data_IF_126093018387
#
_entry.id   IF_126093018387
#
_cell.length_a   1.000
_cell.length_b   1.000
_cell.length_c   1.000
_cell.angle_alpha   90.00
_cell.angle_beta   90.00
_cell.angle_gamma   90.00
#
_symmetry.space_group_name_H-M   'P 1'
#
loop_
_entity.id
_entity.type
_entity.pdbx_description
1 polymer ?
#
# COMPACT_ATOMS: atom_id res chain seq x y z
N UNK A 1 -30.62 -19.42 -20.02
CA UNK A 1 -30.50 -18.17 -19.63
C UNK A 1 -28.96 -18.30 -18.84
N UNK A 2 -28.13 -18.00 -19.64
CA UNK A 2 -26.38 -18.06 -18.68
C UNK A 2 -25.97 -16.97 -17.58
N UNK A 3 -25.34 -17.06 -17.02
CA UNK A 3 -24.42 -16.36 -15.97
C UNK A 3 -23.20 -16.77 -16.49
N UNK A 4 -22.68 -15.73 -17.26
CA UNK A 4 -21.53 -15.13 -17.18
C UNK A 4 -20.41 -15.45 -15.75
N UNK A 5 -19.58 -16.25 -16.34
CA UNK A 5 -18.72 -16.73 -14.87
C UNK A 5 -17.65 -15.74 -15.73
N UNK A 6 -16.93 -14.73 -15.04
CA UNK A 6 -15.61 -13.97 -14.85
C UNK A 6 -14.53 -15.00 -14.88
N UNK A 7 -13.36 -15.05 -16.01
CA UNK A 7 -12.47 -16.28 -15.60
C UNK A 7 -11.23 -15.83 -15.21
N UNK A 8 -11.61 -15.64 -14.05
CA UNK A 8 -10.17 -14.68 -13.01
C UNK A 8 -8.93 -15.35 -12.34
N UNK A 9 -9.00 -17.20 -12.58
CA UNK A 9 -7.92 -18.07 -11.80
C UNK A 9 -6.64 -18.35 -12.85
N UNK A 10 -6.22 -17.30 -13.43
CA UNK A 10 -5.33 -18.04 -14.06
C UNK A 10 -3.86 -17.19 -13.75
N UNK A 11 -3.91 -15.75 -13.67
CA UNK A 11 -2.72 -14.79 -13.59
C UNK A 11 -2.32 -14.46 -12.31
N UNK A 12 -2.96 -15.29 -10.73
CA UNK A 12 -3.05 -15.06 -9.44
C UNK A 12 -1.50 -16.47 -9.32
N UNK A 13 -1.51 -17.60 -9.80
CA UNK A 13 -0.80 -19.04 -10.01
C UNK A 13 0.58 -18.44 -10.27
N UNK A 14 0.91 -17.56 -11.66
CA UNK A 14 1.97 -17.02 -12.05
C UNK A 14 2.79 -16.75 -10.74
N UNK A 15 1.76 -15.52 -9.94
CA UNK A 15 2.60 -14.77 -9.03
C UNK A 15 2.85 -15.38 -7.65
N UNK A 16 2.38 -16.21 -7.68
CA UNK A 16 2.39 -17.42 -6.09
C UNK A 16 3.54 -18.57 -6.35
N UNK A 17 3.64 -18.81 -7.82
CA UNK A 17 4.70 -19.69 -7.91
C UNK A 17 5.98 -19.49 -8.24
N UNK A 18 6.19 -17.61 -8.32
CA UNK A 18 7.66 -17.61 -8.57
C UNK A 18 7.83 -16.88 -6.79
N UNK A 19 6.70 -16.61 -5.89
CA UNK A 19 7.05 -16.19 -4.61
C UNK A 19 7.62 -17.53 -3.71
N UNK A 20 7.71 -18.69 -4.22
CA UNK A 20 8.35 -19.75 -3.46
C UNK A 20 9.91 -20.07 -3.68
N UNK A 21 9.92 -18.86 -4.83
CA UNK A 21 11.79 -18.51 -5.29
C UNK A 21 12.24 -17.71 -4.84
N UNK A 22 11.61 -17.17 -4.16
CA UNK A 22 12.12 -15.45 -3.45
C UNK A 22 12.57 -15.70 -2.24
N UNK A 23 14.11 -16.02 -2.43
CA UNK A 23 15.01 -15.49 -0.91
C UNK A 23 14.84 -14.04 -0.99
N UNK A 24 14.78 -13.99 0.57
CA UNK A 24 14.61 -12.32 1.10
C UNK A 24 15.98 -12.33 1.61
N UNK A 25 16.73 -11.07 1.57
CA UNK A 25 18.01 -10.68 1.52
C UNK A 25 17.86 -10.61 3.24
N UNK A 26 19.03 -11.07 3.36
CA UNK A 26 19.82 -11.31 5.50
C UNK A 26 19.95 -9.50 5.81
N UNK A 27 18.83 -8.96 5.07
CA UNK A 27 19.04 -7.67 5.42
C UNK A 27 17.57 -6.72 6.29
N UNK A 28 17.75 -5.65 6.38
CA UNK A 28 16.30 -5.39 6.49
C UNK A 28 15.55 -4.81 5.29
N UNK A 29 14.64 -5.79 5.02
CA UNK A 29 13.96 -6.27 3.17
C UNK A 29 12.57 -5.69 3.42
N UNK A 30 11.61 -5.57 4.36
CA UNK A 30 10.31 -4.67 4.35
C UNK A 30 9.23 -6.43 3.83
N UNK A 31 9.71 -7.29 4.34
CA UNK A 31 8.65 -8.79 3.71
C UNK A 31 8.58 -8.65 2.44
N UNK A 32 7.13 -9.00 2.05
CA UNK A 32 6.38 -9.26 0.89
C UNK A 32 6.58 -8.13 0.36
N UNK A 33 5.81 -6.53 0.97
CA UNK A 33 5.98 -5.49 0.63
C UNK A 33 7.17 -4.96 -0.13
N UNK A 34 8.53 -5.26 0.51
CA UNK A 34 9.39 -5.06 -0.60
C UNK A 34 10.21 -6.17 -1.30
N UNK A 35 9.80 -6.99 -1.19
CA UNK A 35 10.05 -7.77 -2.58
C UNK A 35 8.84 -7.74 -3.70
N UNK A 36 7.54 -7.23 -3.47
CA UNK A 36 6.98 -6.98 -4.50
C UNK A 36 7.34 -5.84 -5.44
N UNK A 37 7.90 -4.72 -4.71
CA UNK A 37 8.46 -3.79 -5.41
C UNK A 37 9.62 -4.66 -6.55
N UNK A 38 10.59 -5.28 -5.91
CA UNK A 38 11.46 -5.76 -6.64
C UNK A 38 10.66 -7.00 -7.81
N UNK A 39 10.17 -7.49 -7.26
CA UNK A 39 9.25 -8.49 -8.25
C UNK A 39 8.33 -7.70 -9.15
N UNK A 40 7.76 -6.69 -9.25
CA UNK A 40 7.18 -5.80 -10.08
C UNK A 40 7.52 -5.21 -10.91
N UNK A 41 9.10 -4.54 -10.53
CA UNK A 41 10.28 -4.45 -11.32
C UNK A 41 10.54 -4.51 -12.46
N UNK A 42 11.00 -6.25 -11.87
CA UNK A 42 11.64 -6.92 -13.29
C UNK A 42 10.78 -7.97 -13.78
N UNK A 43 9.42 -7.99 -13.59
CA UNK A 43 8.25 -8.61 -14.28
C UNK A 43 7.68 -7.48 -15.53
N UNK A 44 7.77 -6.18 -15.31
CA UNK A 44 7.31 -5.12 -15.48
C UNK A 44 8.22 -4.73 -16.84
N UNK A 45 9.44 -4.30 -16.32
CA UNK A 45 10.63 -4.00 -17.13
C UNK A 45 11.61 -4.88 -16.76
N UNK A 46 11.64 -6.04 -17.55
CA UNK A 46 12.90 -6.98 -17.31
C UNK A 46 13.99 -6.55 -17.75
N UNK A 47 14.39 -6.00 -18.97
CA UNK A 47 15.28 -5.14 -19.36
C UNK A 47 16.25 -4.60 -18.08
N UNK A 48 15.47 -4.02 -17.73
CA UNK A 48 16.33 -3.39 -16.32
C UNK A 48 17.15 -4.23 -15.10
N UNK A 49 16.40 -5.08 -15.28
CA UNK A 49 17.31 -6.15 -14.46
C UNK A 49 18.94 -6.58 -14.25
N UNK A 50 19.47 -6.07 -15.52
CA UNK A 50 21.04 -6.49 -15.60
C UNK A 50 21.46 -5.00 -16.16
N UNK A 51 20.81 -4.09 -16.15
CA UNK A 51 20.95 -2.73 -16.85
C UNK A 51 20.19 -1.58 -16.15
N UNK A 52 20.82 -0.28 -16.38
CA UNK A 52 20.54 0.89 -15.81
C UNK A 52 20.27 1.04 -14.40
N UNK A 53 18.89 1.29 -14.23
CA UNK A 53 19.01 1.55 -12.20
C UNK A 53 18.46 0.71 -11.49
N UNK A 54 17.50 -0.74 -12.48
CA UNK A 54 17.39 -1.87 -11.85
C UNK A 54 18.55 -2.69 -10.98
N UNK A 55 19.91 -2.81 -11.56
CA UNK A 55 20.93 -3.71 -10.30
C UNK A 55 20.79 -2.70 -9.00
N UNK A 56 20.72 -1.50 -9.27
CA UNK A 56 21.13 -0.27 -7.95
C UNK A 56 20.04 -0.71 -7.23
N UNK A 57 18.23 -0.55 -7.42
CA UNK A 57 17.69 -0.54 -6.93
C UNK A 57 17.95 -2.05 -5.84
N UNK A 58 17.76 -3.15 -6.26
CA UNK A 58 18.41 -4.57 -6.17
C UNK A 58 19.81 -4.04 -4.77
N UNK A 59 20.78 -3.49 -5.42
CA UNK A 59 21.42 -3.51 -4.27
C UNK A 59 21.11 -2.83 -3.08
N UNK A 60 20.30 -1.70 -3.22
CA UNK A 60 20.01 -0.99 -2.08
C UNK A 60 18.71 -2.23 -1.33
N UNK A 61 17.87 -2.57 -1.70
CA UNK A 61 17.20 -3.82 -1.25
C UNK A 61 18.09 -4.72 -0.43
N UNK A 62 19.12 -5.01 -1.01
CA UNK A 62 20.44 -6.24 -0.29
C UNK A 62 20.62 -6.04 0.76
N UNK A 63 21.33 -5.04 0.72
CA UNK A 63 22.20 -4.39 1.91
C UNK A 63 21.22 -2.98 2.78
N UNK A 64 20.10 -3.18 3.22
CA UNK A 64 19.22 -2.20 3.30
C UNK A 64 19.31 -2.97 5.20
N UNK A 65 19.54 -1.62 5.70
CA UNK A 65 20.07 -1.19 7.25
C UNK A 65 19.05 -0.70 7.93
N UNK A 66 18.01 -0.03 7.36
CA UNK A 66 17.13 0.81 8.33
C UNK A 66 15.80 1.36 7.26
N UNK A 67 14.26 1.58 7.96
CA UNK A 67 13.23 2.02 7.13
C UNK A 67 13.35 2.73 5.93
N UNK A 68 14.55 3.94 6.11
CA UNK A 68 15.08 5.11 4.70
C UNK A 68 15.44 3.68 3.26
N UNK A 69 16.22 3.04 4.12
CA UNK A 69 16.90 2.40 2.09
C UNK A 69 15.59 2.04 2.03
N UNK A 70 14.89 1.20 2.54
CA UNK A 70 13.37 0.48 2.21
C UNK A 70 12.53 1.45 1.43
N UNK A 71 12.75 2.39 1.31
CA UNK A 71 12.21 3.68 0.95
C UNK A 71 12.71 4.30 -0.34
N UNK A 72 13.90 4.23 -0.02
CA UNK A 72 14.92 4.65 -1.69
C UNK A 72 14.86 3.42 -2.40
N UNK A 73 14.95 2.14 -1.86
CA UNK A 73 14.21 1.26 -2.87
C UNK A 73 13.23 1.31 -3.79
N UNK A 74 12.33 1.77 -2.76
CA UNK A 74 10.52 1.55 -3.50
C UNK A 74 10.67 2.91 -4.30
N UNK A 75 11.64 4.00 -4.05
CA UNK A 75 11.56 5.00 -5.36
C UNK A 75 11.85 4.46 -6.55
N UNK A 76 13.64 3.95 -6.28
CA UNK A 76 14.46 3.69 -7.76
C UNK A 76 13.04 2.50 -8.17
N UNK A 77 12.95 1.28 -7.98
CA UNK A 77 12.39 0.58 -8.46
C UNK A 77 10.90 1.34 -9.62
N UNK A 78 10.19 2.77 -8.32
CA UNK A 78 8.86 3.04 -9.18
C UNK A 78 9.90 3.92 -10.49
N UNK A 79 10.69 4.52 -10.32
CA UNK A 79 12.11 5.80 -11.45
C UNK A 79 12.04 4.26 -12.54
N UNK A 80 12.45 3.32 -12.01
CA UNK A 80 12.99 1.87 -12.89
C UNK A 80 11.35 1.56 -14.20
N UNK A 81 10.18 1.79 -12.77
CA UNK A 81 9.04 1.17 -13.97
C UNK A 81 8.14 2.75 -14.66
N UNK A 82 8.68 3.93 -14.12
CA UNK A 82 8.82 5.21 -14.83
C UNK A 82 6.98 5.33 -14.78
N UNK A 83 6.10 6.40 -15.24
CA UNK A 83 5.03 6.83 -15.35
C UNK A 83 3.99 6.13 -15.78
N UNK A 84 4.30 5.16 -16.49
CA UNK A 84 3.62 3.56 -17.11
C UNK A 84 3.08 3.42 -16.59
N UNK A 85 1.30 3.46 -16.47
CA UNK A 85 0.34 2.97 -15.52
C UNK A 85 -0.30 1.67 -16.34
N UNK A 86 -0.57 1.39 -17.33
CA UNK A 86 -0.98 0.46 -18.26
C UNK A 86 0.07 -0.54 -19.04
N UNK A 87 0.35 -1.74 -18.55
CA UNK A 87 1.09 -3.42 -19.04
C UNK A 87 -0.03 -4.41 -19.37
N UNK A 88 -0.72 -4.23 -20.39
CA UNK A 88 -1.37 -5.01 -21.04
C UNK A 88 -1.03 -6.36 -21.61
N UNK A 89 0.32 -6.40 -21.63
CA UNK A 89 1.15 -7.64 -21.85
C UNK A 89 1.88 -8.51 -20.84
N UNK A 90 1.44 -7.88 -19.63
CA UNK A 90 2.10 -8.36 -18.65
C UNK A 90 0.55 -8.87 -17.67
N UNK A 91 -0.64 -7.94 -17.89
CA UNK A 91 -2.03 -7.47 -17.28
C UNK A 91 -1.77 -7.04 -15.72
N UNK A 92 -1.33 -6.14 -15.93
CA UNK A 92 -0.87 -5.38 -14.65
C UNK A 92 -1.50 -4.01 -15.25
N UNK A 93 -2.31 -3.47 -14.16
CA UNK A 93 -2.47 -2.15 -14.25
C UNK A 93 -1.86 -1.66 -13.10
N UNK A 94 -0.76 -0.28 -12.82
CA UNK A 94 -0.90 0.51 -11.74
C UNK A 94 -1.71 2.22 -11.91
N UNK A 95 -2.42 2.04 -10.59
CA UNK A 95 -3.47 3.31 -10.65
C UNK A 95 -2.30 3.80 -10.10
N UNK A 96 -2.62 5.48 -10.36
CA UNK A 96 -2.11 7.29 -10.20
C UNK A 96 -1.81 7.00 -8.86
N UNK A 97 -1.19 7.56 -8.05
CA UNK A 97 -1.04 7.78 -6.59
C UNK A 97 -2.67 8.21 -5.94
N UNK A 98 -2.92 8.16 -4.61
CA UNK A 98 -4.19 8.42 -4.36
C UNK A 98 -5.30 7.89 -5.08
N UNK A 99 -5.52 7.36 -6.27
CA UNK A 99 -6.59 6.74 -7.09
C UNK A 99 -6.76 5.19 -6.55
N UNK A 100 -5.82 4.82 -6.41
CA UNK A 100 -5.74 3.17 -5.95
C UNK A 100 -6.77 2.88 -4.38
N UNK A 101 -7.33 1.65 -4.37
CA UNK A 101 -8.26 1.25 -3.38
C UNK A 101 -7.98 0.49 -2.50
N UNK A 102 -6.56 0.30 -2.43
CA UNK A 102 -5.95 -0.46 -0.99
C UNK A 102 -4.92 0.48 -0.25
N UNK A 103 -5.11 0.37 0.67
CA UNK A 103 -4.68 1.27 2.06
C UNK A 103 -4.37 0.82 2.95
N UNK A 104 -3.56 1.32 3.63
CA UNK A 104 -3.41 1.27 5.32
C UNK A 104 -4.62 1.53 6.31
N UNK A 105 -5.00 0.54 6.99
CA UNK A 105 -6.27 0.81 8.47
C UNK A 105 -6.23 1.83 9.02
N UNK A 106 -4.75 2.33 9.34
CA UNK A 106 -4.46 3.49 10.13
C UNK A 106 -5.12 5.06 9.48
N UNK A 107 -5.37 5.07 8.18
CA UNK A 107 -4.86 6.42 7.67
C UNK A 107 -6.67 6.57 7.59
N UNK A 108 -7.64 6.24 8.27
CA UNK A 108 -8.63 6.38 8.47
C UNK A 108 -9.29 5.65 9.51
N UNK A 109 -7.94 5.64 10.56
CA UNK A 109 -8.44 4.93 11.95
C UNK A 109 -9.59 3.55 12.23
N UNK A 110 -8.71 3.19 11.16
CA UNK A 110 -9.88 1.52 10.88
C UNK A 110 -10.95 1.74 10.21
N UNK A 111 -11.79 3.08 10.34
CA UNK A 111 -13.19 3.27 9.26
C UNK A 111 -12.40 2.76 8.00
N UNK A 112 -13.96 2.27 7.17
CA UNK A 112 -13.87 1.62 6.03
C UNK A 112 -15.34 2.17 5.24
N UNK A 113 -15.10 2.06 3.63
CA UNK A 113 -15.78 2.12 2.88
C UNK A 113 -16.18 1.24 1.72
N UNK A 114 -17.36 0.86 0.72
CA UNK A 114 -17.32 0.21 -0.02
C UNK A 114 -16.49 0.21 -1.35
N UNK A 115 -16.02 1.65 -1.46
CA UNK A 115 -15.33 1.89 -2.89
C UNK A 115 -13.70 1.13 -2.05
N UNK A 116 -13.34 0.75 -0.87
CA UNK A 116 -12.02 0.21 -0.64
C UNK A 116 -11.66 -1.42 -1.06
N UNK A 117 -10.77 -1.35 -2.29
CA UNK A 117 -10.73 -2.42 -2.45
C UNK A 117 -10.27 -3.43 -1.62
N UNK A 118 -8.84 -3.22 -0.90
CA UNK A 118 -8.00 -3.65 0.26
C UNK A 118 -7.93 -2.69 1.44
N UNK A 119 -8.47 -3.41 2.84
CA UNK A 119 -7.80 -2.34 3.63
C UNK A 119 -6.33 -3.49 4.25
N UNK A 120 -5.46 -2.47 4.03
CA UNK A 120 -3.80 -3.40 4.30
C UNK A 120 -3.50 -3.17 5.62
N UNK A 121 -2.50 -3.87 6.86
CA UNK A 121 -2.17 -3.88 8.05
C UNK A 121 -3.16 -4.28 8.83
N UNK A 122 -4.06 -5.21 8.65
CA UNK A 122 -4.98 -5.95 9.50
C UNK A 122 -4.14 -7.12 9.56
N UNK A 123 -4.44 -6.67 11.35
CA UNK A 123 -3.18 -8.28 11.77
C UNK A 123 -4.47 -8.74 13.26
N UNK A 124 -4.76 -10.38 13.14
CA UNK A 124 -5.47 -10.53 14.31
C UNK A 124 -5.27 -10.39 15.63
N UNK A 125 -3.88 -10.07 15.88
CA UNK A 125 -3.19 -9.74 17.27
C UNK A 125 -3.66 -8.92 17.45
N UNK A 126 -4.61 -8.07 16.84
CA UNK A 126 -4.58 -6.61 17.05
C UNK A 126 -6.68 -6.31 16.88
N UNK A 127 -7.06 -7.75 17.30
CA UNK A 127 -8.54 -7.88 17.52
C UNK A 127 -9.10 -7.39 18.41
N UNK A 128 -9.88 -5.97 19.02
CA UNK A 128 -9.96 -5.80 20.26
C UNK A 128 -11.49 -5.38 19.59
N UNK A 129 -12.44 -5.64 20.07
CA UNK A 129 -14.04 -5.11 19.77
C UNK A 129 -14.54 -4.52 20.25
N UNK A 130 -13.81 -4.59 21.87
CA UNK A 130 -14.60 -3.25 22.45
C UNK A 130 -13.83 -1.67 22.46
N UNK A 131 -13.18 -2.23 21.75
CA UNK A 131 -12.23 -0.26 21.56
C UNK A 131 -13.33 0.12 20.16
N UNK A 132 -13.24 -0.42 19.49
CA UNK A 132 -14.24 0.24 18.64
C UNK A 132 -15.79 1.15 18.85
N UNK A 133 -16.20 1.30 20.63
CA UNK A 133 -16.83 2.07 20.69
C UNK A 133 -16.33 3.55 21.13
N UNK A 134 -14.81 3.68 20.78
CA UNK A 134 -14.20 5.10 21.49
C UNK A 134 -13.43 5.30 20.05
N UNK A 135 -14.45 5.35 18.90
CA UNK A 135 -13.41 5.61 17.40
C UNK A 135 -13.88 7.00 17.48
N UNK A 136 -13.18 8.25 17.02
CA UNK A 136 -13.55 9.61 16.31
C UNK A 136 -14.33 9.95 15.25
N UNK A 137 -14.77 11.11 15.76
CA UNK A 137 -15.74 11.47 14.81
C UNK A 137 -15.56 11.77 13.48
N UNK A 138 -16.17 11.51 12.17
CA UNK A 138 -15.56 11.95 10.86
C UNK A 138 -14.76 12.77 10.30
N UNK A 139 -14.30 13.92 11.05
CA UNK A 139 -13.33 15.17 10.93
C UNK A 139 -12.31 15.01 11.41
N UNK A 140 -12.29 14.04 12.48
CA UNK A 140 -10.88 13.46 13.20
C UNK A 140 -10.41 12.55 12.38
N UNK A 141 -10.70 12.07 11.40
CA UNK A 141 -11.17 10.02 10.81
C UNK A 141 -9.73 10.65 10.46
N UNK A 142 -8.46 11.47 9.97
CA UNK A 142 -7.09 11.65 9.48
C UNK A 142 -6.48 11.92 10.20
N UNK A 143 -5.63 11.40 10.43
CA UNK A 143 -4.31 11.93 10.97
C UNK A 143 -2.97 12.67 9.91
N UNK A 144 -2.56 13.69 9.93
CA UNK A 144 -1.76 14.92 9.38
C UNK A 144 -0.61 14.50 9.26
N UNK A 145 -0.31 14.01 10.54
CA UNK A 145 0.56 13.64 11.58
C UNK A 145 1.05 12.20 11.67
N UNK A 146 2.21 11.99 11.51
CA UNK A 146 2.80 10.60 11.79
C UNK A 146 2.89 9.88 12.62
N UNK A 147 1.44 10.11 13.65
CA UNK A 147 1.78 9.73 15.01
C UNK A 147 1.55 7.99 15.01
N UNK A 148 2.48 7.45 15.68
CA UNK A 148 2.80 6.08 15.05
C UNK A 148 1.33 5.33 16.34
N UNK A 149 1.40 6.28 17.35
CA UNK A 149 0.01 6.00 18.36
C UNK A 149 -1.48 6.32 17.86
N UNK A 150 -2.04 5.94 17.38
CA UNK A 150 -3.61 5.56 16.74
C UNK A 150 -4.10 4.31 17.18
N UNK A 151 -5.01 4.29 18.22
CA UNK A 151 -5.60 2.99 19.16
C UNK A 151 -6.48 3.00 17.23
N UNK A 152 -6.09 1.56 16.81
CA UNK A 152 -6.32 1.10 15.66
C UNK A 152 -7.78 0.15 15.84
N UNK A 153 -9.21 -0.28 15.68
CA UNK A 153 -9.94 -1.42 15.71
C UNK A 153 -9.42 -2.51 14.49
N UNK A 154 -9.67 -4.04 14.84
CA UNK A 154 -9.67 -4.67 13.83
C UNK A 154 -11.35 -4.82 12.91
N UNK A 155 -11.31 -4.11 12.01
CA UNK A 155 -12.52 -3.64 11.21
C UNK A 155 -13.75 -5.13 10.77
N UNK A 156 -13.08 -6.29 10.68
CA UNK A 156 -13.61 -7.50 11.18
C UNK A 156 -14.28 -8.19 11.72
N UNK A 157 -14.92 -8.56 11.94
CA UNK A 157 -15.95 -9.79 13.12
C UNK A 157 -15.55 -10.36 13.37
N UNK A 158 -15.16 -11.46 12.36
CA UNK A 158 -14.42 -12.56 12.74
C UNK A 158 -12.98 -12.84 12.31
N UNK A 159 -12.34 -14.08 12.81
CA UNK A 159 -10.62 -14.26 12.95
C UNK A 159 -10.54 -14.89 11.77
N UNK A 160 -9.42 -15.03 11.09
CA UNK A 160 -9.45 -15.59 10.07
C UNK A 160 -8.86 -17.16 10.33
N UNK A 161 -10.18 -17.86 9.50
CA UNK A 161 -9.95 -18.89 9.20
C UNK A 161 -9.45 -19.64 7.71
N UNK A 162 -8.16 -19.70 8.04
CA UNK A 162 -6.75 -20.17 7.08
C UNK A 162 -7.56 -21.18 6.50
N UNK A 163 -8.33 -22.79 6.98
CA UNK A 163 -8.81 -23.40 6.41
C UNK A 163 -9.70 -22.94 5.11
N UNK A 164 -11.18 -22.41 5.77
CA UNK A 164 -12.10 -22.11 4.98
C UNK A 164 -11.57 -21.27 3.67
N UNK A 165 -10.75 -20.08 4.00
CA UNK A 165 -10.09 -19.47 2.83
C UNK A 165 -9.61 -20.33 1.36
N UNK A 166 -8.67 -21.02 2.10
CA UNK A 166 -7.90 -22.61 1.29
C UNK A 166 -9.04 -22.80 0.20
N UNK A 167 -10.41 -22.90 0.60
CA UNK A 167 -11.34 -23.53 -0.66
C UNK A 167 -12.32 -22.92 -0.88
N UNK A 168 -12.22 -21.34 -0.58
CA UNK A 168 -12.83 -20.07 -1.54
C UNK A 168 -14.60 -20.07 -0.62
N UNK A 169 -14.91 -20.35 0.82
CA UNK A 169 -15.90 -20.29 1.34
C UNK A 169 -16.18 -19.53 2.52
N UNK A 170 -14.76 -18.64 2.70
CA UNK A 170 -15.27 -17.63 4.02
C UNK A 170 -15.67 -16.42 2.89
N UNK A 171 -16.81 -16.00 4.27
CA UNK A 171 -17.36 -14.51 4.14
C UNK A 171 -16.81 -14.10 5.06
N UNK A 172 -16.31 -12.68 4.72
CA UNK A 172 -15.59 -11.73 5.68
C UNK A 172 -16.67 -10.67 5.76
N UNK A 173 -17.13 -10.10 7.46
CA UNK A 173 -18.49 -9.46 8.22
C UNK A 173 -17.00 -8.64 8.32
N UNK A 174 -17.32 -7.21 7.52
CA UNK A 174 -16.73 -5.68 8.20
C UNK A 174 -17.52 -5.27 9.02
N UNK A 175 -17.37 -4.95 10.14
CA UNK A 175 -17.79 -4.14 11.06
C UNK A 175 -18.87 -3.04 10.82
N UNK A 176 -20.09 -2.96 10.65
CA UNK A 176 -21.12 -1.58 10.02
C UNK A 176 -20.75 -0.44 10.94
N UNK A 177 -19.95 -0.62 12.06
CA UNK A 177 -20.13 0.59 12.97
C UNK A 177 -18.74 1.54 12.14
N UNK A 178 -17.74 0.60 11.83
CA UNK A 178 -16.63 1.62 11.29
C UNK A 178 -17.09 2.10 10.04
N UNK A 179 -18.03 1.88 9.36
CA UNK A 179 -18.59 2.23 8.24
C UNK A 179 -18.54 3.74 7.83
N UNK A 180 -18.32 4.33 6.46
CA UNK A 180 -18.62 5.41 6.36
C UNK A 180 -18.67 5.64 4.75
N UNK A 181 -19.32 6.53 4.94
CA UNK A 181 -19.97 6.76 2.91
C UNK A 181 -18.53 6.94 2.31
N UNK A 182 -18.70 6.69 1.24
CA UNK A 182 -17.85 6.67 -0.43
C UNK A 182 -17.44 8.05 -0.40
N UNK A 183 -18.33 9.26 -0.15
CA UNK A 183 -18.76 10.67 -0.64
C UNK A 183 -17.80 10.96 0.90
N UNK A 184 -18.31 10.64 1.91
CA UNK A 184 -16.97 11.07 3.28
C UNK A 184 -15.58 10.73 3.14
N UNK A 185 -15.68 9.12 2.70
CA UNK A 185 -13.85 8.55 2.40
C UNK A 185 -13.25 9.75 0.74
N UNK A 186 -13.97 10.31 -0.23
CA UNK A 186 -13.31 10.84 -1.17
C UNK A 186 -13.05 12.43 -0.67
N UNK A 187 -13.76 13.02 0.28
CA UNK A 187 -13.44 14.59 1.06
C UNK A 187 -12.32 14.09 1.87
N UNK A 188 -11.72 12.91 2.91
CA UNK A 188 -11.31 13.01 3.75
C UNK A 188 -9.95 12.67 2.77
N UNK A 189 -9.62 11.93 1.97
CA UNK A 189 -8.09 11.54 0.43
C UNK A 189 -8.41 12.98 0.43
N UNK A 190 -9.29 13.24 -0.14
CA UNK A 190 -8.75 14.64 -1.13
C UNK A 190 -8.64 16.22 0.11
N UNK A 191 -8.99 16.46 1.19
CA UNK A 191 -8.05 17.07 2.50
C UNK A 191 -6.69 16.51 2.49
N UNK A 192 -6.69 15.36 2.97
CA UNK A 192 -5.71 14.64 3.29
C UNK A 192 -4.19 14.98 2.21
N UNK A 193 -4.89 14.78 1.02
CA UNK A 193 -4.00 15.31 -0.21
C UNK A 193 -3.38 16.66 -0.27
N UNK A 194 -4.40 17.47 -0.87
CA UNK A 194 -4.18 18.47 -0.05
C UNK A 194 -3.12 19.03 0.91
N UNK A 195 -3.59 18.80 1.99
CA UNK A 195 -2.41 18.81 3.40
C UNK A 195 -0.94 18.38 3.20
N UNK A 196 -0.50 17.21 2.23
CA UNK A 196 0.04 17.06 2.57
C UNK A 196 0.86 17.74 1.16
N UNK A 197 0.26 18.24 0.02
CA UNK A 197 1.10 18.40 -1.23
C UNK A 197 1.61 20.10 -0.15
N UNK A 198 0.51 21.11 0.27
CA UNK A 198 0.93 22.05 0.97
C UNK A 198 2.27 21.81 1.67
N UNK A 199 2.26 20.88 2.73
CA UNK A 199 3.86 20.40 3.60
C UNK A 199 4.57 20.01 2.40
N UNK A 200 4.62 19.53 1.70
CA UNK A 200 6.25 19.32 0.33
C UNK A 200 6.68 20.76 -0.21
N UNK A 201 4.94 21.52 -0.91
CA UNK A 201 5.75 22.90 -1.36
C UNK A 201 6.42 23.59 -0.26
N UNK A 202 6.14 23.51 0.80
CA UNK A 202 7.27 24.77 1.58
C UNK A 202 8.24 23.56 2.10
N UNK A 203 8.26 22.47 2.29
CA UNK A 203 9.81 22.19 2.52
C UNK A 203 10.62 22.44 1.01
N UNK A 204 9.80 22.18 -0.13
CA UNK A 204 11.04 22.82 -1.29
C UNK A 204 11.41 23.92 -1.04
N UNK A 205 10.19 24.98 -1.24
CA UNK A 205 10.38 26.35 -0.96
C UNK A 205 12.00 26.70 -0.02
N UNK A 206 11.81 25.87 1.55
CA UNK A 206 12.37 26.12 2.50
C UNK A 206 14.32 25.53 1.99
N UNK A 207 13.97 24.33 0.75
CA UNK A 207 15.05 23.83 0.47
C UNK A 207 16.31 24.66 -0.69
N UNK A 208 15.01 25.57 -1.58
CA UNK A 208 15.32 26.57 -2.74
C UNK A 208 15.97 27.74 -1.87
N UNK A 209 15.56 28.30 -0.23
CA UNK A 209 15.98 29.00 0.10
C UNK A 209 17.45 29.23 0.54
N UNK A 210 17.59 27.71 1.57
CA UNK A 210 19.23 27.13 1.83
C UNK A 210 19.77 27.08 0.92
N UNK A 211 19.89 26.49 -0.44
CA UNK A 211 20.45 26.75 -1.63
C UNK A 211 20.85 28.53 -1.84
N UNK A 212 20.26 29.63 -1.80
CA UNK A 212 20.25 30.60 -1.91
C UNK A 212 21.34 31.43 -1.00
N UNK A 213 21.17 30.97 0.25
CA UNK A 213 21.98 31.54 1.27
C UNK A 213 23.50 30.67 0.98
N UNK A 214 23.51 29.62 0.66
CA UNK A 214 25.00 28.67 0.59
C UNK A 214 25.34 29.56 -0.84
N UNK A 215 25.34 30.68 -2.03
CA UNK A 215 25.35 31.50 -3.17
C UNK A 215 25.99 32.65 -2.67
N UNK A 216 25.73 33.15 -1.82
CA UNK A 216 26.35 34.14 -1.33
C UNK A 216 26.79 34.37 -0.02
#
# INVERSE_FOLDING_TARGET
MGRHGIPGKRNTDQFSRNSTRFKLPDSIHGSDNGALHIVLMRYLVPESTSSGLGPLCQSIWENSEHDFALFSMQACTRLVIGERTDFPERHVRIFAKGNGWARDQWLLKSHWSDDDFMVHSIKDQRLRPDDIAKQPHDYELISITDAIQIPLAFPVLERLNITQCKIGEVRWSLDGRLRISNLLRSRLFHRMRTEKFKEQHRHFEKYLDSLRKDVL
#
